data_IF_246072760865
#
_entry.id   IF_246072760865
#
_cell.length_a   1.000
_cell.length_b   1.000
_cell.length_c   1.000
_cell.angle_alpha   90.00
_cell.angle_beta   90.00
_cell.angle_gamma   90.00
#
_symmetry.space_group_name_H-M   'P 1'
#
loop_
_entity.id
_entity.type
_entity.pdbx_description
1 polymer ?
#
# COMPACT_ATOMS: atom_id res chain seq x y z
N UNK A 1 2.59 -13.77 13.62
CA UNK A 1 1.87 -12.46 14.17
C UNK A 1 3.10 -11.08 14.00
N UNK A 2 3.23 -10.88 13.09
CA UNK A 2 4.12 -9.92 12.28
C UNK A 2 3.66 -8.70 12.17
N UNK A 3 2.39 -8.38 11.54
CA UNK A 3 1.53 -7.37 10.69
C UNK A 3 1.50 -5.91 11.93
N UNK A 4 0.98 -5.92 13.14
CA UNK A 4 0.07 -5.38 13.82
C UNK A 4 1.45 -4.23 13.99
N UNK A 5 2.40 -4.43 14.42
CA UNK A 5 3.59 -3.27 14.89
C UNK A 5 4.30 -2.77 13.71
N UNK A 6 4.37 -3.34 12.74
CA UNK A 6 4.95 -3.24 11.27
C UNK A 6 5.00 -2.51 10.71
N UNK A 7 3.57 -2.00 10.60
CA UNK A 7 3.49 -0.36 9.69
C UNK A 7 3.61 0.88 10.94
N UNK A 8 3.82 0.93 11.83
CA UNK A 8 4.57 2.02 13.04
C UNK A 8 6.29 1.80 12.63
N UNK A 9 6.66 0.90 12.24
CA UNK A 9 8.24 0.88 11.59
C UNK A 9 8.79 1.41 10.65
N UNK A 10 7.36 0.72 9.80
CA UNK A 10 7.29 1.25 8.03
C UNK A 10 7.97 3.07 8.12
N UNK A 11 9.19 3.01 6.99
CA UNK A 11 9.45 4.60 6.61
C UNK A 11 8.85 4.92 5.24
N UNK A 12 8.01 4.54 4.18
CA UNK A 12 7.81 4.79 2.91
C UNK A 12 6.74 3.71 2.65
N UNK A 13 5.56 4.54 1.82
CA UNK A 13 4.57 3.84 1.34
C UNK A 13 4.94 2.11 0.62
N UNK A 14 6.26 2.22 0.00
CA UNK A 14 7.03 1.50 -0.44
C UNK A 14 7.44 -0.45 0.33
N UNK A 15 6.75 0.30 1.43
CA UNK A 15 6.75 -0.77 2.35
C UNK A 15 5.68 -1.56 2.54
N UNK A 16 4.65 -1.65 1.67
CA UNK A 16 3.42 -2.09 2.24
C UNK A 16 2.82 -2.73 0.82
N UNK A 17 2.06 -3.75 1.19
CA UNK A 17 1.64 -4.60 0.08
C UNK A 17 0.11 -4.23 -0.12
N UNK A 18 -0.97 -4.46 -1.41
CA UNK A 18 -2.35 -3.84 -1.40
C UNK A 18 -2.76 -5.00 -2.33
N UNK A 19 -4.17 -5.35 -2.18
CA UNK A 19 -4.82 -6.35 -3.08
C UNK A 19 -5.62 -5.57 -4.31
N UNK A 20 -5.10 -5.58 -5.00
CA UNK A 20 -5.47 -4.71 -6.31
C UNK A 20 -6.68 -5.00 -6.97
N UNK A 21 -7.35 -4.32 -7.44
CA UNK A 21 -9.36 -4.64 -7.70
C UNK A 21 -9.62 -6.35 -8.50
N UNK A 22 -8.49 -6.52 -9.36
CA UNK A 22 -8.10 -7.88 -9.78
C UNK A 22 -7.85 -8.69 -8.86
N UNK A 23 -7.62 -8.65 -7.84
CA UNK A 23 -7.29 -10.03 -6.94
C UNK A 23 -6.00 -10.12 -6.34
N UNK A 24 -5.47 -9.57 -6.58
CA UNK A 24 -3.96 -9.75 -6.66
C UNK A 24 -2.99 -8.91 -5.68
N UNK A 25 -1.60 -9.86 -5.14
CA UNK A 25 -1.01 -8.64 -4.22
C UNK A 25 -0.16 -7.69 -4.41
N UNK A 26 0.36 -6.71 -4.76
CA UNK A 26 0.89 -5.95 -5.38
C UNK A 26 1.78 -4.70 -4.41
N UNK A 27 3.20 -5.48 -4.47
CA UNK A 27 3.69 -4.28 -3.65
C UNK A 27 3.85 -2.88 -4.18
N UNK A 28 3.78 -2.11 -3.15
CA UNK A 28 3.50 -0.49 -3.57
C UNK A 28 4.93 0.04 -3.88
N UNK A 29 5.98 -0.74 -3.67
CA UNK A 29 7.39 -0.40 -4.72
C UNK A 29 7.00 0.13 -5.56
N UNK A 30 6.18 -0.32 -6.80
CA UNK A 30 6.01 -0.57 -7.82
C UNK A 30 6.21 1.68 -8.28
N UNK A 31 5.63 2.28 -7.27
CA UNK A 31 5.59 3.68 -7.36
C UNK A 31 6.58 4.19 -6.89
N UNK A 32 7.95 4.22 -6.86
CA UNK A 32 9.09 4.34 -6.49
C UNK A 32 9.47 5.52 -8.02
N UNK A 33 9.59 6.51 -6.99
CA UNK A 33 9.77 7.78 -8.08
C UNK A 33 8.96 8.49 -8.75
N UNK A 34 7.55 8.07 -8.51
CA UNK A 34 6.20 8.68 -8.89
C UNK A 34 5.64 9.48 -7.93
N UNK A 35 5.26 10.72 -8.35
CA UNK A 35 4.02 11.32 -6.88
C UNK A 35 3.17 10.75 -7.25
N UNK A 36 2.84 10.24 -5.99
CA UNK A 36 0.91 9.25 -5.90
C UNK A 36 0.42 10.19 -4.93
N UNK A 37 -1.05 9.76 -5.53
CA UNK A 37 -2.47 10.11 -4.60
C UNK A 37 -2.52 8.78 -4.01
N UNK A 38 -2.95 9.07 -2.62
CA UNK A 38 -3.81 7.83 -1.82
C UNK A 38 -5.05 8.30 -1.53
N UNK A 39 -6.16 7.90 -1.70
CA UNK A 39 -7.59 8.63 -1.87
C UNK A 39 -8.72 7.19 -1.74
N UNK A 40 -9.50 7.36 -0.37
CA UNK A 40 -10.37 6.51 -0.21
C UNK A 40 -11.49 6.92 -0.92
N UNK A 41 -12.20 5.83 -2.18
CA UNK A 41 -13.42 5.75 -2.80
C UNK A 41 -14.66 5.32 -2.20
N UNK A 42 -15.57 5.35 -2.43
CA UNK A 42 -17.08 4.84 -2.22
C UNK A 42 -18.10 5.10 -3.43
N UNK A 43 -18.79 4.05 -3.65
CA UNK A 43 -19.75 4.07 -4.33
C UNK A 43 -21.07 3.95 -3.73
N UNK A 44 -22.13 4.75 -4.09
CA UNK A 44 -23.69 4.53 -3.53
C UNK A 44 -24.30 3.10 -3.51
#
# INVERSE_FOLDING_TARGET
CAQAEDWRSAKAIYDFHARDIDGNDVSLEKYRGYVCIITNVASK
#
